data_IF_037871554725
#
_entry.id   IF_037871554725
#
_cell.length_a   1.000
_cell.length_b   1.000
_cell.length_c   1.000
_cell.angle_alpha   90.00
_cell.angle_beta   90.00
_cell.angle_gamma   90.00
#
_symmetry.space_group_name_H-M   'P 1'
#
loop_
_entity.id
_entity.type
_entity.pdbx_description
1 polymer ?
#
# COMPACT_ATOMS: atom_id res chain seq x y z
N UNK A 1 5.38 5.64 16.81
CA UNK A 1 4.60 5.80 16.07
C UNK A 1 4.72 7.70 15.36
N UNK A 2 4.21 8.26 16.57
CA UNK A 2 3.89 9.49 16.25
C UNK A 2 5.45 10.34 15.61
N UNK A 3 6.96 10.16 16.12
CA UNK A 3 7.78 10.29 15.97
C UNK A 3 8.33 10.14 14.84
N UNK A 4 7.94 9.34 14.26
CA UNK A 4 8.24 8.78 12.67
C UNK A 4 7.45 9.57 12.07
N UNK A 5 6.11 10.02 11.68
CA UNK A 5 5.63 10.67 11.17
C UNK A 5 6.14 12.61 11.45
N UNK A 6 6.27 12.81 12.41
CA UNK A 6 6.83 14.19 12.56
C UNK A 6 8.17 14.58 12.09
N UNK A 7 9.45 13.41 12.48
CA UNK A 7 10.60 13.50 11.56
C UNK A 7 10.41 14.07 10.61
N UNK A 8 9.55 13.05 9.14
CA UNK A 8 9.57 13.43 8.02
C UNK A 8 8.86 15.07 7.76
N UNK A 9 7.85 15.44 8.65
CA UNK A 9 7.59 16.31 8.48
C UNK A 9 8.75 17.63 9.08
N UNK A 10 9.12 17.76 10.12
CA UNK A 10 10.65 18.37 10.47
C UNK A 10 11.50 18.75 9.31
N UNK A 11 11.56 17.68 8.14
CA UNK A 11 12.29 18.25 6.77
C UNK A 11 11.91 19.25 5.68
N UNK A 12 9.91 19.46 5.78
CA UNK A 12 9.27 20.68 5.51
C UNK A 12 9.54 21.84 5.73
N UNK A 13 9.01 22.74 4.99
CA UNK A 13 8.89 24.50 5.47
C UNK A 13 7.32 24.71 6.20
N UNK A 14 6.73 23.76 6.71
CA UNK A 14 5.91 23.98 7.95
C UNK A 14 6.33 24.51 9.45
N UNK A 15 5.39 25.08 9.78
CA UNK A 15 5.17 25.14 10.95
C UNK A 15 5.06 24.21 12.33
N UNK A 16 5.81 24.68 13.11
CA UNK A 16 5.75 23.35 14.52
C UNK A 16 4.36 22.93 14.43
N UNK A 17 3.28 24.39 14.07
CA UNK A 17 1.80 24.14 14.60
C UNK A 17 1.20 23.23 13.53
N UNK A 18 1.73 23.56 12.15
CA UNK A 18 0.57 22.61 10.68
C UNK A 18 1.78 21.30 10.89
N UNK A 19 2.71 21.33 11.47
CA UNK A 19 3.31 20.00 11.96
C UNK A 19 2.97 18.91 12.60
N UNK A 20 2.38 19.33 13.57
CA UNK A 20 1.17 18.72 14.70
C UNK A 20 0.12 18.59 14.20
N UNK A 21 -0.76 19.42 13.73
CA UNK A 21 -2.37 19.41 12.99
C UNK A 21 -1.97 18.25 11.86
N UNK A 22 -1.10 18.53 11.16
CA UNK A 22 -0.86 17.42 9.90
C UNK A 22 -0.48 16.15 10.98
N UNK A 23 0.41 15.91 11.79
CA UNK A 23 0.58 14.59 12.35
C UNK A 23 -0.81 13.54 13.41
N UNK A 24 -1.27 14.76 13.83
CA UNK A 24 -2.61 13.91 14.25
C UNK A 24 -3.72 13.88 13.09
N UNK A 25 -3.87 14.12 12.02
CA UNK A 25 -5.02 14.40 10.79
C UNK A 25 -4.57 12.87 10.38
N UNK A 26 -3.07 12.79 9.90
CA UNK A 26 -2.68 11.19 9.66
C UNK A 26 -2.90 10.31 10.41
N UNK A 27 -2.23 10.31 12.12
CA UNK A 27 -2.80 9.31 12.92
C UNK A 27 -4.10 8.83 13.19
N UNK A 28 -5.04 9.53 13.01
CA UNK A 28 -6.64 9.68 12.98
C UNK A 28 -6.97 8.77 11.52
N UNK A 29 -6.43 9.45 10.29
CA UNK A 29 -6.61 8.88 9.20
C UNK A 29 -5.96 7.04 9.01
N UNK A 30 -4.85 6.81 9.37
CA UNK A 30 -4.25 5.42 9.71
C UNK A 30 -4.75 5.01 10.50
N UNK A 31 -5.92 5.22 11.97
CA UNK A 31 -5.89 4.29 12.83
C UNK A 31 -4.60 4.03 13.73
N UNK A 32 -4.25 5.14 13.96
CA UNK A 32 -2.16 5.04 14.71
C UNK A 32 -2.60 5.40 15.87
N UNK A 33 -3.89 5.81 16.45
CA UNK A 33 -3.95 7.38 17.89
C UNK A 33 -3.40 6.32 18.86
N UNK A 34 -4.22 5.14 19.02
CA UNK A 34 -4.26 4.52 20.41
C UNK A 34 -2.48 3.88 20.75
N UNK A 35 -2.05 3.97 19.13
CA UNK A 35 -0.33 3.09 19.04
C UNK A 35 0.62 4.49 18.98
N UNK A 36 0.12 5.42 19.27
CA UNK A 36 0.92 6.63 18.48
C UNK A 36 2.53 6.70 19.31
N UNK A 37 2.35 5.99 20.76
CA UNK A 37 3.58 6.37 21.73
C UNK A 37 4.26 4.92 21.23
N UNK A 38 3.73 4.02 20.81
CA UNK A 38 4.64 2.79 20.55
C UNK A 38 5.75 2.49 19.86
N UNK A 39 6.63 2.15 20.01
CA UNK A 39 8.33 1.76 19.05
C UNK A 39 7.94 0.92 17.91
N UNK A 40 8.27 1.31 17.16
CA UNK A 40 7.90 0.84 15.80
C UNK A 40 8.47 -0.68 15.88
N UNK A 41 9.29 -1.25 16.47
CA UNK A 41 9.65 -2.72 16.42
C UNK A 41 8.85 -3.31 17.43
N UNK A 42 7.95 -2.95 18.01
CA UNK A 42 6.67 -3.30 18.79
C UNK A 42 5.46 -3.67 18.11
N UNK A 43 5.69 -2.76 16.68
CA UNK A 43 4.31 -2.92 15.91
C UNK A 43 3.89 -4.35 15.31
N UNK A 44 2.86 -4.78 15.31
CA UNK A 44 2.17 -5.39 14.24
C UNK A 44 2.72 -5.81 12.81
N UNK A 45 2.40 -6.40 11.73
CA UNK A 45 2.80 -6.37 10.55
C UNK A 45 1.63 -5.19 9.57
N UNK A 46 0.41 -5.40 10.12
CA UNK A 46 -0.16 -4.26 9.95
C UNK A 46 -0.22 -2.79 10.39
N UNK A 47 0.21 -2.66 11.91
CA UNK A 47 0.28 -1.11 12.00
C UNK A 47 1.60 -0.64 11.59
N UNK A 48 2.77 -1.62 11.63
CA UNK A 48 3.73 -1.35 10.73
C UNK A 48 3.50 -0.76 9.53
N UNK A 49 2.90 -1.35 8.62
CA UNK A 49 2.61 -1.13 7.00
C UNK A 49 1.61 -0.09 7.43
N UNK A 50 0.73 0.38 8.27
CA UNK A 50 0.02 1.25 7.92
C UNK A 50 0.77 2.93 8.52
N UNK A 51 1.86 2.23 9.63
CA UNK A 51 3.09 3.85 9.66
C UNK A 51 3.53 4.07 8.63
N UNK A 52 4.06 3.03 7.76
CA UNK A 52 5.13 3.62 6.58
C UNK A 52 4.47 4.25 5.89
N UNK A 53 2.73 3.97 5.29
CA UNK A 53 2.16 4.69 4.51
C UNK A 53 1.96 6.01 4.85
N UNK A 54 1.84 5.70 5.98
CA UNK A 54 0.91 7.39 7.01
C UNK A 54 2.63 8.07 6.83
N UNK A 55 3.70 7.79 7.28
CA UNK A 55 4.85 8.50 6.98
C UNK A 55 5.43 9.10 5.68
N UNK A 56 4.92 8.31 4.63
CA UNK A 56 5.37 8.49 3.03
C UNK A 56 4.28 9.58 2.93
N UNK A 57 2.75 9.75 3.01
CA UNK A 57 2.06 10.69 2.62
C UNK A 57 2.13 12.08 3.58
N UNK A 58 3.08 12.21 4.63
CA UNK A 58 3.55 13.27 5.61
C UNK A 58 3.91 14.41 4.45
N UNK A 59 4.60 14.25 3.15
CA UNK A 59 5.11 15.12 2.27
C UNK A 59 4.35 15.28 1.13
N UNK A 60 3.06 14.81 1.05
CA UNK A 60 1.97 14.98 0.11
C UNK A 60 2.63 14.67 -1.50
N UNK A 61 2.81 13.45 -1.19
CA UNK A 61 3.60 13.07 -2.79
C UNK A 61 1.74 12.87 -3.74
N UNK A 62 2.00 13.46 -4.84
CA UNK A 62 1.61 13.18 -6.17
C UNK A 62 1.85 11.46 -6.46
N UNK A 63 2.88 10.63 -5.90
CA UNK A 63 2.80 9.56 -6.63
C UNK A 63 3.63 8.87 -5.10
N UNK A 64 2.92 7.52 -5.26
CA UNK A 64 3.70 6.39 -3.96
C UNK A 64 4.10 4.98 -5.16
N UNK A 65 4.97 4.76 -4.41
CA UNK A 65 6.03 3.27 -4.29
C UNK A 65 5.62 2.54 -3.21
N UNK A 66 4.74 1.55 -3.53
CA UNK A 66 4.89 0.76 -2.13
C UNK A 66 5.73 -0.82 -2.44
N UNK A 67 6.46 -1.50 -2.30
CA UNK A 67 7.04 -2.54 -1.86
C UNK A 67 6.46 -3.38 -0.94
N UNK A 68 6.31 -4.56 -1.85
CA UNK A 68 5.67 -5.79 -1.14
C UNK A 68 4.62 -5.43 0.09
N UNK A 69 3.27 -4.59 -0.33
CA UNK A 69 2.71 -3.77 1.24
C UNK A 69 2.36 -5.10 1.54
N UNK A 70 1.79 -6.19 1.23
CA UNK A 70 0.89 -7.27 1.64
C UNK A 70 2.20 -8.71 2.53
N UNK A 71 3.43 -8.24 2.56
CA UNK A 71 4.49 -9.32 2.47
C UNK A 71 4.47 -9.65 4.36
N UNK A 72 4.08 -10.26 5.03
CA UNK A 72 4.26 -10.73 6.44
C UNK A 72 2.99 -9.75 6.84
N UNK A 73 1.88 -9.68 6.54
CA UNK A 73 0.82 -9.46 6.88
C UNK A 73 -0.22 -10.14 7.29
N UNK A 74 -1.05 -10.18 8.07
CA UNK A 74 -2.00 -10.85 8.48
C UNK A 74 -3.31 -10.71 7.64
N UNK A 75 -4.46 -11.82 7.11
CA UNK A 75 -5.29 -11.20 5.96
C UNK A 75 -6.20 -10.52 6.33
N UNK A 76 -6.57 -10.09 7.09
CA UNK A 76 -7.47 -8.88 7.66
C UNK A 76 -6.72 -7.30 7.64
N UNK A 77 -5.47 -7.43 8.00
CA UNK A 77 -4.68 -6.10 8.14
C UNK A 77 -4.41 -5.85 6.46
N UNK A 78 -4.57 -7.10 5.73
CA UNK A 78 -4.33 -6.88 4.29
C UNK A 78 -5.47 -5.75 3.64
N UNK A 79 -7.07 -6.96 4.49
CA UNK A 79 -7.78 -5.99 4.14
C UNK A 79 -7.75 -4.38 4.12
N UNK A 80 -7.34 -3.74 5.03
CA UNK A 80 -7.46 -2.75 5.79
C UNK A 80 -6.29 -1.76 5.14
N UNK A 81 -5.37 -2.34 4.39
CA UNK A 81 -3.94 -1.83 3.60
C UNK A 81 -4.73 -1.43 2.07
N UNK A 82 -5.62 -2.78 1.13
CA UNK A 82 -5.99 -2.21 0.81
C UNK A 82 -6.98 -1.12 0.22
N UNK A 83 -8.27 -1.36 1.70
CA UNK A 83 -9.05 0.06 1.89
C UNK A 83 -8.24 1.25 1.86
N UNK A 84 -7.01 1.58 2.42
CA UNK A 84 -5.93 2.59 2.12
C UNK A 84 -5.72 2.39 0.76
N UNK A 85 -5.42 1.62 0.08
CA UNK A 85 -4.57 1.96 -1.16
C UNK A 85 -5.99 2.76 -2.17
N UNK A 86 -6.85 1.86 -1.73
CA UNK A 86 -8.30 2.65 -2.98
C UNK A 86 -8.78 4.27 -2.13
N UNK A 87 -8.33 4.31 -0.70
CA UNK A 87 -9.01 5.79 -0.59
C UNK A 87 -7.80 6.60 -1.22
N UNK A 88 -6.37 6.33 -1.42
CA UNK A 88 -5.15 6.94 -1.76
C UNK A 88 -5.70 7.08 -3.16
N UNK A 89 -6.03 6.53 -4.12
CA UNK A 89 -6.55 6.23 -5.48
C UNK A 89 -7.78 7.25 -5.31
N UNK A 90 -8.45 7.19 -4.39
CA UNK A 90 -9.57 8.58 -4.81
C UNK A 90 -9.43 10.24 -4.14
N UNK A 91 -8.19 9.93 -3.68
CA UNK A 91 -6.94 11.48 -3.66
C UNK A 91 -6.33 11.73 -4.67
N UNK A 92 -6.34 11.04 -6.00
CA UNK A 92 -5.92 11.30 -7.24
C UNK A 92 -4.21 11.12 -6.80
N UNK A 93 -3.38 9.81 -6.16
CA UNK A 93 -2.28 10.00 -5.50
C UNK A 93 -2.00 8.76 -6.86
N UNK A 94 -1.35 8.79 -7.75
CA UNK A 94 -0.67 7.72 -8.32
C UNK A 94 0.13 6.82 -7.60
N UNK A 95 -0.25 5.44 -7.73
CA UNK A 95 0.44 4.53 -6.83
C UNK A 95 0.99 3.34 -8.02
N UNK A 96 2.14 3.01 -7.42
CA UNK A 96 3.02 1.69 -8.12
C UNK A 96 2.83 0.66 -6.79
N UNK A 97 2.68 -0.62 -6.84
CA UNK A 97 2.79 -1.55 -6.07
C UNK A 97 3.56 -2.73 -6.67
N UNK A 98 4.44 -3.38 -6.36
CA UNK A 98 5.34 -4.29 -6.23
C UNK A 98 5.04 -5.52 -5.50
N UNK A 99 4.33 -6.74 -5.70
CA UNK A 99 4.08 -7.98 -4.98
C UNK A 99 4.27 -8.99 -5.50
N UNK A 100 4.45 -10.00 -4.54
CA UNK A 100 4.14 -11.77 -5.18
C UNK A 100 2.90 -11.80 -4.87
N UNK A 101 2.24 -11.31 -3.85
CA UNK A 101 0.50 -11.70 -3.75
C UNK A 101 -0.59 -11.24 -4.30
N UNK A 102 -0.29 -12.08 -6.07
CA UNK A 102 -0.85 -11.97 -7.35
C UNK A 102 -2.49 -11.68 -7.21
N UNK A 103 -3.12 -12.40 -5.99
CA UNK A 103 -4.29 -12.26 -5.57
C UNK A 103 -5.40 -10.68 -5.23
N UNK A 104 -4.13 -10.23 -3.94
CA UNK A 104 -4.13 -9.11 -3.30
C UNK A 104 -4.31 -7.70 -4.45
N UNK A 105 -2.88 -8.06 -4.88
CA UNK A 105 -2.33 -6.94 -6.05
C UNK A 105 -3.89 -6.86 -7.05
N UNK A 106 -3.92 -7.90 -7.65
CA UNK A 106 -4.97 -7.70 -8.82
C UNK A 106 -6.51 -7.04 -8.37
N UNK A 107 -6.54 -7.77 -7.51
CA UNK A 107 -7.82 -6.84 -6.91
C UNK A 107 -7.95 -5.20 -6.49
N UNK A 108 -7.09 -4.80 -6.38
CA UNK A 108 -7.01 -3.11 -6.11
C UNK A 108 -6.02 -2.24 -7.23
N UNK A 109 -5.91 -3.09 -8.06
CA UNK A 109 -5.00 -2.31 -9.12
C UNK A 109 -5.89 -1.98 -10.55
N UNK A 110 -5.64 -0.53 -11.19
CA UNK A 110 -6.06 -0.60 -12.99
C UNK A 110 -5.23 -1.21 -14.03
N UNK A 111 -4.02 -1.39 -13.79
CA UNK A 111 -3.52 -1.90 -14.66
C UNK A 111 -1.82 -2.57 -14.33
N UNK A 112 -1.48 -3.95 -14.63
CA UNK A 112 -0.47 -4.43 -13.97
C UNK A 112 0.46 -5.35 -15.33
N UNK A 113 1.51 -5.34 -14.49
CA UNK A 113 2.52 -6.14 -15.49
C UNK A 113 3.20 -7.02 -14.86
N UNK A 114 3.03 -8.33 -15.43
CA UNK A 114 3.65 -9.68 -15.16
C UNK A 114 4.94 -9.77 -15.09
N UNK A 115 5.95 -9.61 -14.69
CA UNK A 115 7.73 -9.83 -14.89
C UNK A 115 7.59 -11.47 -14.13
N UNK A 116 8.28 -11.96 -15.06
CA UNK A 116 8.88 -13.63 -15.15
C UNK A 116 10.65 -13.05 -15.80
N UNK A 117 11.44 -13.84 -15.28
CA UNK A 117 12.90 -13.83 -15.44
C UNK A 117 13.61 -12.56 -15.86
N UNK A 118 13.27 -11.44 -15.23
CA UNK A 118 13.58 -9.69 -15.25
C UNK A 118 12.86 -9.82 -16.58
N UNK A 119 11.85 -10.00 -17.34
CA UNK A 119 11.31 -9.20 -18.07
C UNK A 119 9.73 -9.33 -18.40
N UNK A 120 8.94 -8.30 -18.37
CA UNK A 120 7.80 -8.24 -18.79
C UNK A 120 7.56 -9.37 -19.62
N UNK A 121 6.27 -10.37 -19.28
CA UNK A 121 5.70 -10.90 -19.41
C UNK A 121 4.63 -10.56 -20.66
N UNK A 122 3.92 -10.00 -19.62
CA UNK A 122 2.08 -9.50 -20.10
C UNK A 122 1.81 -7.99 -19.07
N UNK A 123 1.38 -7.47 -19.71
CA UNK A 123 0.60 -6.10 -19.05
C UNK A 123 -0.87 -6.29 -19.69
N UNK A 124 -1.85 -6.11 -18.79
CA UNK A 124 -3.02 -5.36 -18.90
C UNK A 124 -4.30 -4.99 -17.67
N UNK A 125 -5.47 -5.33 -17.79
CA UNK A 125 -6.25 -4.99 -16.77
C UNK A 125 -6.29 -6.74 -15.94
N UNK A 126 -6.34 -6.36 -14.27
CA UNK A 126 -6.92 -7.65 -13.59
C UNK A 126 -7.62 -8.69 -14.53
N UNK A 127 -8.42 -8.31 -15.28
CA UNK A 127 -9.59 -9.20 -15.70
C UNK A 127 -9.30 -9.70 -16.89
N UNK A 128 -8.61 -9.07 -17.74
CA UNK A 128 -7.69 -9.55 -19.19
C UNK A 128 -6.44 -10.49 -18.78
N UNK A 129 -5.78 -10.62 -17.44
CA UNK A 129 -4.83 -11.27 -17.15
C UNK A 129 -5.48 -12.56 -17.00
N UNK A 130 -6.43 -12.35 -15.71
CA UNK A 130 -6.73 -13.42 -15.16
C UNK A 130 -7.35 -14.44 -16.13
N UNK A 131 -7.78 -13.78 -17.25
CA UNK A 131 -8.52 -15.03 -18.58
C UNK A 131 -7.44 -15.43 -19.26
N UNK A 132 -5.97 -14.68 -19.46
CA UNK A 132 -4.89 -15.30 -20.48
C UNK A 132 -4.36 -16.56 -20.18
N UNK A 133 -4.06 -17.46 -21.02
CA UNK A 133 -3.57 -18.67 -20.64
C UNK A 133 -2.56 -19.00 -20.52
N UNK A 134 -1.67 -18.38 -20.94
CA UNK A 134 -0.27 -17.92 -20.78
C UNK A 134 0.41 -17.69 -19.30
N UNK A 135 -0.84 -16.39 -18.99
CA UNK A 135 -0.71 -16.15 -17.80
C UNK A 135 -0.77 -17.07 -16.51
N UNK A 136 -2.01 -17.50 -16.84
CA UNK A 136 -2.80 -18.77 -15.88
C UNK A 136 -1.95 -20.07 -15.93
N UNK A 137 -1.49 -20.44 -16.85
CA UNK A 137 -0.13 -21.64 -16.76
C UNK A 137 1.03 -21.35 -16.07
N UNK A 138 1.70 -20.07 -16.37
CA UNK A 138 2.91 -19.88 -15.98
C UNK A 138 3.15 -19.31 -14.19
N UNK A 139 1.84 -18.58 -13.91
CA UNK A 139 1.78 -17.68 -12.87
C UNK A 139 0.99 -18.05 -11.79
N UNK A 140 -0.52 -17.68 -12.26
CA UNK A 140 -1.76 -18.08 -11.71
C UNK A 140 -2.28 -19.42 -11.08
N UNK A 141 -1.82 -20.40 -11.83
CA UNK A 141 -2.23 -21.85 -12.02
C UNK A 141 -3.73 -21.88 -12.50
N UNK A 142 -4.48 -23.17 -12.73
CA UNK A 142 -5.52 -23.32 -13.28
C UNK A 142 -6.85 -22.82 -12.89
N UNK A 143 -6.22 -23.25 -11.05
CA UNK A 143 -8.26 -22.73 -10.50
C UNK A 143 -8.05 -21.33 -10.28
N UNK A 144 -7.28 -20.58 -10.81
CA UNK A 144 -7.17 -19.03 -9.95
C UNK A 144 -8.28 -18.55 -10.27
N UNK A 145 -8.93 -17.98 -9.56
CA UNK A 145 -10.72 -17.27 -9.58
C UNK A 145 -10.25 -15.24 -8.84
N UNK A 146 -10.38 -14.42 -9.98
CA UNK A 146 -10.15 -12.98 -9.29
C UNK A 146 -11.13 -12.48 -8.45
N UNK A 147 -10.79 -12.55 -7.30
CA UNK A 147 -11.73 -12.42 -6.22
C UNK A 147 -11.93 -10.63 -7.04
N UNK A 148 -13.00 -10.06 -7.23
CA UNK A 148 -13.49 -8.29 -6.88
C UNK A 148 -14.06 -8.36 -5.80
N UNK A 149 -13.40 -6.53 -5.02
CA UNK A 149 -13.99 -6.60 -4.17
C UNK A 149 -14.89 -5.15 -4.39
#
# INVERSE_FOLDING_TARGET
VEENILSVLQLTNLSKSEQKHKTESLLEEFGLVQIRKNRGDLLSGGERRRTEIARALATDPKFVLLDEPFAGVDPIAVEDIQKIISHLKNKNIGILITDHNVQETLAITDKTYLMFEGKILKEGTPEELAKDEMVRKVYLGKNFELRKK
#
